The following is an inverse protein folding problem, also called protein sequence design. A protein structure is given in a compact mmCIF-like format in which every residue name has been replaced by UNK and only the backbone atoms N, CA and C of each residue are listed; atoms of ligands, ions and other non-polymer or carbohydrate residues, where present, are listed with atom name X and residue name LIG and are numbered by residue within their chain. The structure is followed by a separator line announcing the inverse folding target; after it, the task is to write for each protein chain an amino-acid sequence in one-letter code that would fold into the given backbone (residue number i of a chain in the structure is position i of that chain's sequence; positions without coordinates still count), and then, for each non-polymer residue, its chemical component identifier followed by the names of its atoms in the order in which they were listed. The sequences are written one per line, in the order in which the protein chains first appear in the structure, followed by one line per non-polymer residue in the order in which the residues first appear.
data_IF_986293639749
#
_entry.id   IF_986293639749
#
_cell.length_a   1.000
_cell.length_b   1.000
_cell.length_c   1.000
_cell.angle_alpha   90.00
_cell.angle_beta   90.00
_cell.angle_gamma   90.00
#
_symmetry.space_group_name_H-M   'P 1'
#
loop_
_entity.id
_entity.type
_entity.pdbx_description
1 polymer ?
#
# COMPACT_ATOMS: atom_id res chain seq x y z
N UNK A 1 -54.71 -110.91 50.21
CA UNK A 1 -53.33 -110.46 49.35
C UNK A 1 -53.45 -109.03 49.18
N UNK A 2 -54.47 -107.93 49.73
CA UNK A 2 -54.92 -106.86 49.23
C UNK A 2 -53.69 -105.70 49.40
N UNK A 3 -52.91 -105.53 50.75
CA UNK A 3 -52.29 -104.68 51.21
C UNK A 3 -50.86 -104.71 50.43
N UNK A 4 -50.22 -105.82 49.79
CA UNK A 4 -48.73 -105.62 49.53
C UNK A 4 -48.60 -104.93 47.95
N UNK A 5 -50.11 -105.30 47.18
CA UNK A 5 -50.18 -104.13 45.91
C UNK A 5 -50.63 -102.51 46.34
N UNK A 6 -51.09 -102.25 47.33
CA UNK A 6 -51.48 -101.28 47.68
C UNK A 6 -50.35 -100.07 48.49
N UNK A 7 -49.63 -100.80 49.10
CA UNK A 7 -48.24 -100.18 49.47
C UNK A 7 -46.86 -99.81 48.25
N UNK A 8 -46.97 -100.58 47.20
CA UNK A 8 -46.15 -100.95 46.05
C UNK A 8 -46.81 -99.17 45.04
N UNK A 9 -48.42 -99.62 44.94
CA UNK A 9 -48.72 -98.10 44.44
C UNK A 9 -48.61 -96.90 44.88
N UNK A 10 -48.68 -96.97 46.26
CA UNK A 10 -48.39 -95.79 46.98
C UNK A 10 -46.73 -95.09 47.25
N UNK A 11 -45.97 -95.96 47.22
CA UNK A 11 -44.40 -95.77 47.04
C UNK A 11 -44.33 -95.27 45.68
N UNK A 12 -44.59 -95.95 44.46
CA UNK A 12 -44.83 -94.93 43.16
C UNK A 12 -45.28 -93.66 43.27
N UNK A 13 -46.03 -93.42 43.23
CA UNK A 13 -46.85 -92.34 43.86
C UNK A 13 -45.89 -91.08 44.60
N UNK A 14 -45.42 -91.85 45.42
CA UNK A 14 -44.70 -90.63 46.06
C UNK A 14 -43.00 -90.41 45.59
N UNK A 15 -42.63 -91.42 44.80
CA UNK A 15 -41.74 -91.19 44.01
C UNK A 15 -41.97 -90.52 42.87
N UNK A 16 -43.06 -90.38 42.11
CA UNK A 16 -43.44 -89.61 40.73
C UNK A 16 -43.97 -87.66 41.33
N UNK A 17 -44.53 -87.78 42.99
CA UNK A 17 -44.35 -86.49 43.69
C UNK A 17 -43.16 -85.86 43.47
N UNK A 18 -42.09 -86.93 43.77
CA UNK A 18 -40.59 -86.21 44.39
C UNK A 18 -40.10 -85.78 42.75
N UNK A 19 -40.11 -86.30 41.76
CA UNK A 19 -39.79 -86.29 40.79
C UNK A 19 -40.47 -84.31 40.29
N UNK A 20 -41.82 -84.79 40.46
CA UNK A 20 -42.21 -83.60 40.03
C UNK A 20 -41.63 -81.98 40.55
N UNK A 21 -41.44 -82.24 42.20
CA UNK A 21 -41.06 -81.25 42.99
C UNK A 21 -39.54 -80.95 42.42
N UNK A 22 -39.00 -81.56 41.90
CA UNK A 22 -37.27 -81.70 41.73
C UNK A 22 -37.25 -80.93 40.06
N UNK A 23 -38.23 -80.82 39.14
CA UNK A 23 -38.72 -80.01 37.96
C UNK A 23 -39.24 -78.94 38.37
N UNK A 24 -40.16 -78.74 39.45
CA UNK A 24 -40.15 -77.25 39.70
C UNK A 24 -39.56 -76.55 40.41
N UNK A 25 -38.92 -76.61 40.86
CA UNK A 25 -37.51 -76.24 41.74
C UNK A 25 -36.84 -75.62 40.61
N UNK A 26 -36.25 -76.82 39.89
CA UNK A 26 -35.32 -76.91 38.68
C UNK A 26 -35.84 -75.08 38.29
N UNK A 27 -37.40 -75.41 37.51
CA UNK A 27 -38.30 -73.95 36.56
C UNK A 27 -37.96 -72.78 37.56
N UNK A 28 -38.26 -72.86 38.85
CA UNK A 28 -37.77 -71.62 39.41
C UNK A 28 -36.77 -71.05 39.83
N UNK A 29 -35.17 -72.35 40.15
CA UNK A 29 -34.04 -71.86 39.79
C UNK A 29 -33.97 -71.00 38.59
N UNK A 30 -34.44 -71.42 37.59
CA UNK A 30 -34.15 -70.98 35.91
C UNK A 30 -34.86 -69.68 36.05
N UNK A 31 -35.84 -69.36 36.37
CA UNK A 31 -36.80 -67.99 35.95
C UNK A 31 -35.83 -67.32 36.97
N UNK A 32 -34.96 -67.32 38.38
CA UNK A 32 -34.44 -66.95 38.74
C UNK A 32 -33.23 -66.23 38.23
N UNK A 33 -32.53 -67.22 37.60
CA UNK A 33 -31.64 -66.98 36.79
C UNK A 33 -31.82 -66.12 35.93
N UNK A 34 -32.86 -66.18 34.80
CA UNK A 34 -33.41 -65.44 33.78
C UNK A 34 -33.78 -64.19 34.10
N UNK A 35 -34.56 -63.58 35.35
CA UNK A 35 -34.57 -62.52 35.61
C UNK A 35 -33.60 -61.67 36.31
N UNK A 36 -32.30 -62.42 36.70
CA UNK A 36 -31.36 -61.49 36.95
C UNK A 36 -30.35 -60.97 35.73
N UNK A 37 -30.27 -61.97 34.72
CA UNK A 37 -29.86 -62.03 33.13
C UNK A 37 -30.48 -60.83 33.01
N UNK A 38 -32.00 -60.93 33.35
CA UNK A 38 -32.81 -59.94 32.49
C UNK A 38 -32.62 -58.20 33.26
N UNK A 39 -32.91 -58.37 34.45
CA UNK A 39 -31.42 -57.17 35.37
C UNK A 39 -30.55 -56.35 35.00
N UNK A 40 -29.75 -57.74 34.71
CA UNK A 40 -28.28 -57.28 34.31
C UNK A 40 -28.13 -56.76 33.18
N UNK A 41 -28.80 -57.35 31.94
CA UNK A 41 -28.49 -56.25 30.19
C UNK A 41 -29.74 -54.92 30.32
N UNK A 42 -30.71 -54.86 31.41
CA UNK A 42 -31.87 -53.79 31.62
C UNK A 42 -30.51 -52.68 31.96
N UNK A 43 -29.57 -53.17 32.94
CA UNK A 43 -28.55 -51.92 33.32
C UNK A 43 -27.34 -51.87 32.62
N UNK A 44 -27.49 -52.47 31.51
CA UNK A 44 -26.21 -52.30 30.72
C UNK A 44 -26.88 -51.52 29.62
N UNK A 45 -27.71 -51.54 29.53
CA UNK A 45 -28.58 -50.82 28.35
C UNK A 45 -28.95 -49.61 28.50
N UNK A 46 -29.28 -49.42 29.52
CA UNK A 46 -29.18 -48.14 30.24
C UNK A 46 -27.93 -47.05 30.65
N UNK A 47 -26.64 -48.00 30.94
CA UNK A 47 -25.75 -47.30 30.98
C UNK A 47 -24.95 -47.03 29.73
N UNK A 48 -25.44 -47.92 28.39
CA UNK A 48 -25.04 -47.18 26.71
C UNK A 48 -25.69 -46.79 26.63
N UNK A 49 -27.15 -46.37 26.80
CA UNK A 49 -27.77 -45.19 26.35
C UNK A 49 -27.28 -43.82 27.05
N UNK A 50 -26.83 -43.60 28.14
CA UNK A 50 -26.23 -42.29 28.70
C UNK A 50 -25.14 -42.00 28.47
N UNK A 51 -24.49 -43.11 27.92
CA UNK A 51 -22.62 -43.36 27.09
C UNK A 51 -23.04 -42.27 25.89
N UNK A 52 -24.33 -42.81 24.96
CA UNK A 52 -24.74 -42.02 24.04
C UNK A 52 -25.02 -41.09 23.45
N UNK A 53 -25.55 -41.09 24.96
CA UNK A 53 -26.28 -39.09 25.01
C UNK A 53 -25.00 -38.37 25.19
N UNK A 54 -24.28 -38.64 25.94
CA UNK A 54 -22.70 -37.86 26.60
C UNK A 54 -22.21 -37.91 25.51
N UNK A 55 -21.86 -38.98 24.29
CA UNK A 55 -20.98 -38.75 23.27
C UNK A 55 -21.72 -37.89 22.35
N UNK A 56 -23.12 -38.10 22.12
CA UNK A 56 -23.80 -37.37 21.26
C UNK A 56 -23.47 -35.60 21.14
N UNK A 57 -24.01 -35.19 22.80
CA UNK A 57 -23.81 -33.82 23.18
C UNK A 57 -22.40 -33.17 22.88
N UNK A 58 -20.78 -34.25 22.94
CA UNK A 58 -19.69 -34.57 23.35
C UNK A 58 -19.76 -33.61 20.99
N UNK A 59 -19.97 -34.66 20.76
CA UNK A 59 -19.84 -34.66 19.02
C UNK A 59 -20.70 -33.06 18.42
N UNK A 60 -21.75 -32.93 18.95
CA UNK A 60 -22.51 -31.62 18.60
C UNK A 60 -21.58 -30.36 19.28
N UNK A 61 -21.55 -30.65 20.00
CA UNK A 61 -20.19 -29.57 20.75
C UNK A 61 -18.94 -29.20 20.21
N UNK A 62 -18.21 -30.21 19.69
CA UNK A 62 -16.92 -30.16 18.84
C UNK A 62 -17.57 -30.17 17.18
N UNK A 63 -18.78 -30.37 16.42
CA UNK A 63 -18.76 -29.53 15.25
C UNK A 63 -19.37 -28.12 15.44
N UNK A 64 -19.55 -27.38 16.41
CA UNK A 64 -19.80 -26.19 16.28
C UNK A 64 -18.36 -25.45 16.78
N UNK A 65 -17.73 -25.83 17.94
CA UNK A 65 -16.07 -25.54 17.66
C UNK A 65 -15.63 -25.66 16.51
N UNK A 66 -15.68 -26.49 15.63
CA UNK A 66 -14.88 -26.96 14.18
C UNK A 66 -15.75 -25.45 12.90
N UNK A 67 -16.80 -25.39 13.04
CA UNK A 67 -17.54 -24.30 12.52
C UNK A 67 -16.94 -23.02 13.02
N UNK A 68 -17.12 -22.66 14.28
CA UNK A 68 -16.55 -21.25 14.64
C UNK A 68 -14.93 -21.17 14.08
N UNK A 69 -13.88 -22.07 14.26
CA UNK A 69 -12.77 -22.38 13.88
C UNK A 69 -12.83 -22.00 12.37
N UNK A 70 -13.35 -22.63 11.52
CA UNK A 70 -13.36 -22.68 10.10
C UNK A 70 -13.94 -21.15 9.54
N UNK A 71 -14.91 -21.16 9.99
CA UNK A 71 -15.42 -19.42 10.34
C UNK A 71 -14.09 -18.48 10.15
N UNK A 72 -13.82 -18.65 11.70
CA UNK A 72 -12.41 -17.50 11.73
C UNK A 72 -11.20 -17.76 10.91
N UNK A 73 -10.76 -19.10 10.58
CA UNK A 73 -9.57 -19.16 9.20
C UNK A 73 -10.07 -18.45 7.96
N UNK A 74 -11.27 -18.65 7.18
CA UNK A 74 -11.97 -18.09 6.32
C UNK A 74 -12.10 -16.46 6.84
N UNK A 75 -12.21 -15.97 7.99
CA UNK A 75 -11.80 -14.23 7.93
C UNK A 75 -10.45 -13.94 7.64
N UNK A 76 -9.68 -14.72 8.32
CA UNK A 76 -8.12 -14.50 8.33
C UNK A 76 -7.63 -14.21 7.01
N UNK A 77 -7.71 -15.56 6.67
CA UNK A 77 -7.57 -15.75 5.11
C UNK A 77 -8.16 -14.04 4.26
N UNK A 78 -9.45 -13.98 4.51
CA UNK A 78 -9.65 -12.47 4.01
C UNK A 78 -9.04 -11.44 3.94
N UNK A 79 -8.65 -11.34 5.46
CA UNK A 79 -8.27 -10.28 5.72
C UNK A 79 -6.66 -9.99 5.62
N UNK A 80 -6.14 -11.54 5.21
CA UNK A 80 -4.80 -11.75 5.19
C UNK A 80 -4.35 -11.17 3.40
N UNK A 81 -5.34 -11.33 2.86
CA UNK A 81 -5.11 -11.34 1.25
C UNK A 81 -5.34 -9.83 0.79
N UNK A 82 -6.36 -9.16 1.79
CA UNK A 82 -6.83 -7.49 1.65
C UNK A 82 -5.06 -6.96 2.14
N UNK A 83 -4.64 -7.41 3.16
CA UNK A 83 -3.44 -6.78 4.02
C UNK A 83 -2.26 -6.81 2.85
N UNK A 84 -2.05 -7.79 2.09
CA UNK A 84 -1.32 -7.93 0.90
C UNK A 84 -1.19 -6.81 -0.19
N UNK A 85 -2.61 -6.61 -0.61
CA UNK A 85 -3.31 -5.77 -1.54
C UNK A 85 -2.73 -4.77 -1.25
N UNK A 86 -3.20 -3.88 0.45
CA UNK A 86 -2.63 -3.00 0.54
C UNK A 86 -1.31 -2.53 0.05
N UNK A 87 -0.92 -3.57 0.93
CA UNK A 87 1.00 -3.65 1.07
C UNK A 87 1.82 -3.78 -0.21
N UNK A 88 0.80 -4.17 -1.38
CA UNK A 88 1.39 -3.98 -2.90
C UNK A 88 0.96 -2.52 -3.59
N UNK A 89 -0.04 -2.02 -2.90
CA UNK A 89 -0.30 -0.66 -3.51
C UNK A 89 0.31 0.74 -3.01
N UNK A 90 0.96 -0.12 -1.27
CA UNK A 90 1.49 1.00 -0.92
C UNK A 90 3.22 0.79 -1.14
N UNK A 91 3.62 0.08 -1.55
CA UNK A 91 4.72 -0.35 -2.50
C UNK A 91 4.82 0.71 -3.55
N UNK A 92 4.08 0.10 -4.26
CA UNK A 92 3.74 1.29 -5.24
C UNK A 92 3.98 2.56 -5.60
N UNK A 93 3.04 3.03 -4.49
CA UNK A 93 2.95 4.54 -3.97
C UNK A 93 4.36 5.28 -3.60
N UNK A 94 4.57 4.38 -2.97
CA UNK A 94 6.33 5.05 -2.49
C UNK A 94 7.49 4.87 -3.34
N UNK A 95 7.03 3.64 -4.48
CA UNK A 95 7.87 3.72 -5.75
C UNK A 95 8.06 4.84 -6.60
N UNK A 96 6.77 5.29 -6.76
CA UNK A 96 6.15 6.52 -7.49
C UNK A 96 6.72 8.21 -7.19
N UNK A 97 6.68 7.80 -5.02
CA UNK A 97 6.65 9.07 -4.93
C UNK A 97 8.35 9.60 -4.58
N UNK A 98 9.27 8.28 -4.24
CA UNK A 98 10.26 8.36 -4.66
C UNK A 98 10.87 8.65 -5.86
N UNK A 99 10.69 8.65 -7.24
CA UNK A 99 10.96 8.81 -8.31
C UNK A 99 10.43 10.32 -8.88
N UNK A 100 9.25 10.64 -8.62
CA UNK A 100 8.76 11.46 -8.39
C UNK A 100 9.90 13.17 -7.92
N UNK A 101 10.31 13.24 -6.39
CA UNK A 101 10.98 13.28 -5.83
C UNK A 101 12.43 13.10 -6.12
N UNK A 102 12.89 12.55 -6.61
CA UNK A 102 14.49 12.21 -7.48
C UNK A 102 14.35 13.71 -8.55
N UNK A 103 13.23 13.27 -9.38
CA UNK A 103 13.06 14.04 -10.73
C UNK A 103 12.89 15.46 -10.31
N UNK A 104 12.25 16.05 -9.20
CA UNK A 104 11.91 17.05 -8.35
C UNK A 104 13.53 17.99 -7.84
N UNK A 105 14.29 16.74 -7.38
CA UNK A 105 15.57 17.71 -6.64
C UNK A 105 16.03 17.74 -7.90
N UNK A 106 16.59 17.26 -8.70
CA UNK A 106 16.99 17.21 -10.51
C UNK A 106 16.86 18.87 -11.33
N UNK A 107 15.80 18.45 -10.83
CA UNK A 107 15.16 20.05 -11.33
C UNK A 107 15.58 21.37 -11.08
N UNK A 108 15.02 21.23 -9.67
CA UNK A 108 16.07 22.35 -8.30
C UNK A 108 17.09 22.58 -8.47
N UNK A 109 18.13 21.62 -8.66
CA UNK A 109 19.54 22.00 -8.82
C UNK A 109 20.08 22.78 -10.21
N UNK A 110 19.23 22.15 -11.17
CA UNK A 110 19.56 22.63 -12.82
C UNK A 110 18.56 23.86 -12.21
N UNK A 111 17.79 24.54 -11.87
CA UNK A 111 17.00 25.76 -11.27
C UNK A 111 18.07 26.80 -10.99
N UNK A 112 18.95 25.98 -9.53
CA UNK A 112 19.72 26.89 -8.89
C UNK A 112 21.23 26.90 -9.46
N UNK A 113 21.69 26.20 -10.41
CA UNK A 113 22.42 26.29 -11.31
C UNK A 113 22.34 27.41 -12.62
N UNK A 114 21.26 27.84 -13.11
CA UNK A 114 20.79 29.04 -14.10
C UNK A 114 20.46 30.13 -13.51
N UNK A 115 20.32 29.84 -12.13
CA UNK A 115 20.21 31.47 -11.36
C UNK A 115 21.58 32.00 -11.20
N UNK A 116 22.38 30.43 -10.59
CA UNK A 116 24.07 31.48 -10.66
C UNK A 116 24.09 31.77 -10.94
N UNK A 117 24.38 31.15 -12.65
CA UNK A 117 25.14 31.67 -13.56
C UNK A 117 24.55 32.91 -14.08
N UNK A 118 22.73 33.59 -13.95
CA UNK A 118 22.68 34.80 -13.96
C UNK A 118 22.85 35.49 -13.16
N UNK A 119 23.10 35.41 -11.57
CA UNK A 119 23.22 36.56 -11.25
C UNK A 119 25.10 36.76 -11.27
N UNK A 120 25.68 35.58 -11.52
CA UNK A 120 27.21 36.02 -11.67
C UNK A 120 27.63 36.58 -13.17
N UNK A 121 26.65 36.25 -14.26
CA UNK A 121 26.42 37.18 -15.11
C UNK A 121 26.44 39.11 -14.78
N UNK A 122 24.95 38.97 -14.43
CA UNK A 122 24.76 40.18 -13.89
C UNK A 122 25.60 40.63 -13.28
N UNK A 123 26.47 40.18 -12.22
CA UNK A 123 27.84 40.90 -11.32
C UNK A 123 28.64 41.51 -12.43
N UNK A 124 28.99 40.15 -13.04
CA UNK A 124 30.01 40.75 -14.21
C UNK A 124 29.99 41.80 -14.89
N UNK A 125 28.93 41.97 -16.13
CA UNK A 125 28.09 42.99 -16.73
C UNK A 125 28.31 44.41 -15.51
N UNK A 126 27.38 44.31 -14.49
CA UNK A 126 27.59 45.29 -13.53
C UNK A 126 29.06 45.89 -13.41
N UNK A 127 30.21 45.20 -13.35
CA UNK A 127 31.23 45.17 -12.46
C UNK A 127 32.26 45.84 -13.63
N UNK A 128 31.85 45.62 -15.16
CA UNK A 128 32.78 45.53 -15.99
C UNK A 128 32.46 47.24 -17.04
N UNK A 129 30.92 47.54 -16.96
CA UNK A 129 30.54 48.82 -17.09
C UNK A 129 29.82 49.85 -16.09
N UNK A 130 30.69 49.41 -14.77
CA UNK A 130 29.93 50.37 -13.75
C UNK A 130 29.83 52.11 -14.10
N UNK A 131 30.85 52.56 -14.85
CA UNK A 131 30.93 53.66 -15.06
C UNK A 131 29.53 53.84 -15.78
N UNK A 132 29.43 53.81 -17.56
CA UNK A 132 28.67 53.58 -17.96
C UNK A 132 27.18 53.27 -17.41
N UNK A 133 27.24 52.57 -16.65
CA UNK A 133 25.92 52.40 -15.54
C UNK A 133 26.12 53.93 -14.69
N UNK A 134 26.59 54.11 -13.75
CA UNK A 134 27.03 55.61 -13.21
C UNK A 134 26.34 56.28 -14.30
N UNK A 135 26.95 56.82 -15.33
CA UNK A 135 27.01 58.23 -16.00
C UNK A 135 25.13 58.15 -16.54
N UNK A 136 24.40 57.14 -16.55
CA UNK A 136 22.95 56.59 -16.88
C UNK A 136 23.07 56.53 -18.45
N UNK A 137 24.12 55.76 -19.19
CA UNK A 137 24.36 55.42 -20.65
C UNK A 137 24.27 53.79 -20.62
N UNK A 138 23.57 53.28 -19.51
CA UNK A 138 23.96 51.65 -19.70
C UNK A 138 22.73 51.31 -18.35
N UNK A 139 21.81 50.54 -18.78
CA UNK A 139 20.60 49.96 -17.55
C UNK A 139 20.95 48.98 -17.86
N UNK A 140 20.46 48.01 -16.65
CA UNK A 140 20.69 46.51 -16.47
C UNK A 140 18.90 46.10 -15.76
N UNK A 141 18.14 45.66 -17.17
CA UNK A 141 17.04 45.26 -15.72
C UNK A 141 16.87 44.03 -15.74
N UNK A 142 16.92 43.13 -14.97
CA UNK A 142 16.22 41.85 -14.66
C UNK A 142 14.69 40.95 -14.26
N UNK A 143 14.92 39.98 -15.51
CA UNK A 143 13.74 39.40 -15.53
C UNK A 143 13.51 38.27 -14.95
N UNK A 144 12.55 37.02 -14.90
CA UNK A 144 12.73 36.04 -13.83
C UNK A 144 13.72 34.92 -14.59
N UNK A 145 13.61 35.17 -15.85
CA UNK A 145 14.32 33.79 -16.86
C UNK A 145 15.68 34.19 -17.84
N UNK A 146 15.51 36.29 -17.83
CA UNK A 146 16.47 36.52 -19.10
C UNK A 146 16.71 37.85 -18.63
N UNK A 147 17.74 38.57 -18.65
CA UNK A 147 18.64 39.60 -18.32
C UNK A 147 18.97 40.07 -19.29
N UNK A 148 18.24 42.07 -19.29
CA UNK A 148 18.24 42.68 -20.21
C UNK A 148 19.38 43.79 -20.34
N UNK A 149 19.97 44.24 -20.54
CA UNK A 149 21.21 45.57 -20.87
C UNK A 149 20.79 46.42 -22.42
N UNK A 150 20.43 47.87 -21.69
CA UNK A 150 19.59 48.74 -22.33
C UNK A 150 21.08 49.37 -22.57
N UNK A 151 20.79 50.04 -23.83
CA UNK A 151 21.99 51.17 -24.21
C UNK A 151 20.83 52.37 -24.79
N UNK A 152 21.86 53.54 -24.27
CA UNK A 152 21.26 54.59 -25.04
C UNK A 152 21.61 55.41 -26.01
N UNK A 153 20.89 55.74 -27.12
CA UNK A 153 20.84 55.47 -28.11
C UNK A 153 22.05 56.50 -28.46
N UNK A 154 22.59 57.39 -28.16
CA UNK A 154 23.52 58.64 -28.19
C UNK A 154 24.69 57.86 -27.87
N UNK A 155 25.22 56.88 -27.43
CA UNK A 155 25.92 56.10 -26.52
C UNK A 155 26.57 55.63 -28.05
N UNK A 156 25.85 55.12 -28.78
CA UNK A 156 26.13 54.25 -29.99
C UNK A 156 26.08 54.65 -31.14
N UNK A 157 25.21 55.46 -31.38
CA UNK A 157 25.19 56.20 -32.36
C UNK A 157 25.06 57.50 -32.67
N UNK A 158 25.83 58.35 -33.53
CA UNK A 158 25.32 59.70 -33.69
C UNK A 158 24.25 60.61 -34.48
N UNK A 159 23.83 61.47 -33.97
CA UNK A 159 22.21 61.75 -34.47
C UNK A 159 21.90 61.34 -35.91
N UNK A 160 20.76 60.84 -36.00
CA UNK A 160 20.64 60.14 -37.57
C UNK A 160 20.98 59.54 -38.61
N UNK A 161 22.50 59.03 -37.47
CA UNK A 161 23.12 57.68 -38.16
C UNK A 161 22.54 56.11 -37.69
N UNK A 162 22.50 55.46 -38.21
CA UNK A 162 22.90 54.01 -38.41
C UNK A 162 24.16 53.63 -38.26
N UNK A 163 25.13 54.11 -38.26
CA UNK A 163 26.49 53.65 -37.92
C UNK A 163 26.95 53.67 -36.59
N UNK A 164 27.45 52.62 -35.69
CA UNK A 164 28.00 52.40 -33.78
C UNK A 164 29.02 53.83 -34.31
N UNK A 165 29.23 54.99 -33.77
CA UNK A 165 29.97 55.59 -33.02
C UNK A 165 31.14 54.88 -32.93
N UNK A 166 32.60 55.23 -32.46
CA UNK A 166 34.08 54.73 -31.95
C UNK A 166 33.56 54.46 -30.27
N UNK A 167 32.95 55.45 -29.63
CA UNK A 167 32.54 55.15 -28.20
C UNK A 167 31.71 53.81 -27.81
N UNK A 168 30.68 53.92 -28.78
CA UNK A 168 29.73 52.83 -29.20
C UNK A 168 30.89 51.31 -29.05
N UNK A 169 31.42 52.00 -30.23
CA UNK A 169 31.97 50.39 -30.38
C UNK A 169 32.86 49.95 -29.23
N UNK A 170 33.53 50.94 -28.55
CA UNK A 170 34.44 50.69 -27.31
C UNK A 170 33.23 50.12 -26.49
N UNK A 171 32.58 50.15 -25.97
CA UNK A 171 31.35 49.87 -25.10
C UNK A 171 31.06 48.53 -25.78
N UNK A 172 30.33 48.81 -26.69
CA UNK A 172 30.01 47.17 -27.00
C UNK A 172 30.91 45.97 -26.85
N UNK A 173 32.32 46.40 -27.24
CA UNK A 173 33.46 45.33 -27.22
C UNK A 173 33.43 45.00 -25.89
N UNK A 174 33.23 46.02 -24.45
CA UNK A 174 33.82 45.75 -23.25
C UNK A 174 32.40 44.48 -23.05
N UNK A 175 31.14 45.16 -23.52
CA UNK A 175 29.99 44.43 -23.02
C UNK A 175 30.29 42.60 -23.34
N UNK A 176 30.72 42.20 -24.56
CA UNK A 176 31.15 41.57 -24.99
C UNK A 176 32.23 40.47 -24.53
N UNK A 177 32.66 41.25 -23.83
CA UNK A 177 33.87 40.62 -23.43
C UNK A 177 33.51 39.85 -21.83
N UNK A 178 33.01 40.61 -21.14
CA UNK A 178 31.98 40.55 -20.35
C UNK A 178 31.19 39.40 -19.98
N UNK A 179 30.59 39.39 -21.59
CA UNK A 179 30.35 37.65 -21.61
C UNK A 179 30.49 36.71 -22.27
N UNK A 180 31.88 36.86 -22.82
CA UNK A 180 32.38 36.19 -23.76
C UNK A 180 33.10 34.72 -22.97
N UNK A 181 33.21 34.89 -21.71
CA UNK A 181 33.42 33.34 -21.04
C UNK A 181 32.40 32.90 -21.13
N UNK A 182 30.80 32.70 -21.25
CA UNK A 182 29.32 32.22 -21.08
C UNK A 182 29.39 31.31 -22.06
N UNK A 183 29.60 30.31 -21.99
CA UNK A 183 29.00 29.69 -23.91
C UNK A 183 27.79 29.58 -24.08
N UNK A 184 26.93 28.88 -22.70
CA UNK A 184 25.58 28.54 -23.13
C UNK A 184 24.55 29.58 -22.86
N UNK A 185 24.95 31.21 -23.44
CA UNK A 185 24.08 32.35 -23.10
C UNK A 185 23.60 32.32 -25.05
N UNK A 186 22.35 32.94 -25.28
CA UNK A 186 21.78 33.09 -26.26
C UNK A 186 21.69 34.61 -26.29
N UNK A 187 22.51 35.79 -26.97
CA UNK A 187 22.19 37.33 -27.25
C UNK A 187 21.09 37.63 -28.52
N UNK A 188 20.12 37.60 -27.48
CA UNK A 188 18.97 39.09 -28.72
C UNK A 188 19.13 39.92 -29.21
N UNK A 189 19.30 40.86 -29.97
CA UNK A 189 19.66 42.03 -30.17
C UNK A 189 18.18 42.75 -30.70
N UNK A 190 18.01 43.73 -30.23
CA UNK A 190 16.62 44.88 -30.44
C UNK A 190 16.76 45.90 -30.48
N UNK A 191 15.82 46.48 -31.76
CA UNK A 191 16.50 48.25 -31.88
C UNK A 191 15.02 48.78 -31.51
N UNK A 192 14.93 50.01 -30.54
CA UNK A 192 13.76 50.34 -30.33
C UNK A 192 13.89 52.32 -31.21
N UNK A 193 13.67 52.74 -31.46
CA UNK A 193 13.17 54.16 -32.16
C UNK A 193 11.88 54.72 -31.44
N UNK A 194 12.22 55.98 -31.10
CA UNK A 194 10.86 57.30 -30.93
C UNK A 194 9.86 56.77 -32.24
N UNK A 195 9.01 57.61 -32.05
CA UNK A 195 7.69 58.22 -32.94
C UNK A 195 7.92 59.10 -34.04
N UNK A 196 9.00 60.46 -33.50
CA UNK A 196 9.29 60.95 -34.40
C UNK A 196 9.66 60.59 -35.91
N UNK A 197 9.00 61.86 -37.00
CA UNK A 197 9.20 61.69 -38.21
C UNK A 197 10.61 62.28 -38.75
N UNK A 198 11.74 61.42 -39.44
CA UNK A 198 12.92 61.55 -40.12
C UNK A 198 12.77 62.48 -40.60
N UNK A 199 13.87 63.46 -40.50
CA UNK A 199 14.18 64.81 -41.43
C UNK A 199 14.43 64.56 -42.11
N UNK A 200 14.03 65.69 -43.50
CA UNK A 200 14.10 65.71 -44.98
C UNK A 200 15.94 65.39 -45.47
N UNK A 201 16.59 65.79 -44.68
CA UNK A 201 18.00 65.00 -45.03
C UNK A 201 18.55 63.99 -44.61
N UNK A 202 17.40 63.01 -44.11
CA UNK A 202 17.77 61.44 -44.03
C UNK A 202 16.94 60.39 -44.73
N UNK A 203 15.95 61.88 -45.24
CA UNK A 203 15.03 60.27 -46.47
C UNK A 203 15.52 60.07 -48.03
N UNK A 204 16.69 59.29 -48.10
CA UNK A 204 17.01 58.64 -49.13
C UNK A 204 16.02 57.48 -49.73
#
# INVERSE_FOLDING_TARGET
MGNRASIGLLLLLVFVLQACVADQQRLQDQNALLQDELKHIQLQLYESEQRIQSQNAEIARLQKAEAACNQKLTDLKAKNASLKNINLKLTQKVKWLTAALQKNKSVIKLQNKVIGLLDDTKKTIATSLKDEIAAQQVELVETEDTFKVVFVDKILFDSGSVKINEKGKTLLLTFAESIRQRNDQSVLVEGHTDNMPLGASLKT
#
